data_IF_919279090553
#
_entry.id   IF_919279090553
#
_cell.length_a   1.000
_cell.length_b   1.000
_cell.length_c   1.000
_cell.angle_alpha   90.00
_cell.angle_beta   90.00
_cell.angle_gamma   90.00
#
_symmetry.space_group_name_H-M   'P 1'
#
loop_
_entity.id
_entity.type
_entity.pdbx_description
1 polymer ?
#
# COMPACT_ATOMS: atom_id res chain seq x y z
N UNK A 1 18.82 -4.79 7.20
CA UNK A 1 19.02 -4.23 5.45
C UNK A 1 19.08 -2.63 5.89
N UNK A 2 19.68 -1.67 5.05
CA UNK A 2 20.17 -0.07 5.15
C UNK A 2 18.90 0.52 4.41
N UNK A 3 18.28 1.68 4.48
CA UNK A 3 17.60 2.45 3.89
C UNK A 3 18.04 2.79 3.18
N UNK A 4 18.27 2.85 1.40
CA UNK A 4 18.75 3.28 0.55
C UNK A 4 18.24 5.06 -0.39
N UNK A 5 17.99 5.88 0.24
CA UNK A 5 17.45 7.17 -0.29
C UNK A 5 16.46 7.95 0.96
N UNK A 6 16.38 8.97 0.35
CA UNK A 6 15.60 9.74 1.29
C UNK A 6 13.97 9.79 1.51
N UNK A 7 13.27 9.07 2.30
CA UNK A 7 11.52 8.74 1.47
C UNK A 7 10.95 8.67 3.52
N UNK A 8 9.86 8.87 3.15
CA UNK A 8 9.16 8.57 4.94
C UNK A 8 8.73 7.02 4.52
N UNK A 9 8.93 6.30 5.98
CA UNK A 9 8.76 5.19 6.14
C UNK A 9 7.18 4.62 6.16
N UNK A 10 6.94 3.42 5.76
CA UNK A 10 5.52 3.10 5.59
C UNK A 10 5.01 2.78 7.15
N UNK A 11 3.75 3.08 7.59
CA UNK A 11 2.95 3.24 8.49
C UNK A 11 1.66 2.36 8.34
N UNK A 12 1.55 1.35 9.07
CA UNK A 12 0.22 0.37 9.25
C UNK A 12 0.00 -0.45 8.18
N UNK A 13 1.32 -0.28 7.28
CA UNK A 13 0.69 -1.49 6.03
C UNK A 13 0.25 -2.71 6.13
N UNK A 14 -0.31 -2.48 4.70
CA UNK A 14 -1.33 -3.63 4.34
C UNK A 14 -0.79 -4.45 3.11
N UNK A 15 -1.25 -5.98 2.74
CA UNK A 15 -0.77 -6.73 1.66
C UNK A 15 0.30 -6.42 1.06
N UNK A 16 1.44 -7.03 1.68
CA UNK A 16 2.77 -6.83 1.29
C UNK A 16 2.99 -8.21 0.09
N UNK A 17 3.76 -7.57 -0.80
CA UNK A 17 3.55 -9.02 -2.10
C UNK A 17 4.78 -8.80 -2.44
N UNK A 18 5.77 -9.84 -2.61
CA UNK A 18 7.02 -10.02 -3.44
C UNK A 18 6.65 -10.27 -4.88
N UNK A 19 7.51 -9.16 -5.45
CA UNK A 19 7.24 -9.18 -7.04
C UNK A 19 8.71 -9.13 -7.58
N UNK A 20 8.90 -10.34 -8.92
CA UNK A 20 10.30 -10.84 -9.46
C UNK A 20 10.05 -10.59 -10.53
N UNK A 21 11.13 -10.15 -11.04
CA UNK A 21 11.18 -9.69 -12.60
C UNK A 21 12.63 -10.62 -13.47
N UNK A 22 12.59 -10.79 -14.56
CA UNK A 22 13.77 -11.41 -15.45
C UNK A 22 14.90 -9.88 -15.74
N UNK A 23 14.58 -8.89 -14.91
CA UNK A 23 15.14 -7.51 -15.32
C UNK A 23 15.89 -7.17 -14.12
N UNK A 24 16.05 -7.71 -13.19
CA UNK A 24 16.09 -7.53 -11.54
C UNK A 24 17.58 -8.44 -11.95
N UNK A 25 18.84 -8.23 -10.97
CA UNK A 25 20.25 -8.76 -10.86
C UNK A 25 19.17 -10.24 -9.43
N UNK A 26 20.08 -11.52 -9.36
CA UNK A 26 19.69 -12.48 -8.59
C UNK A 26 20.00 -11.58 -6.95
N UNK A 27 19.22 -11.88 -6.23
CA UNK A 27 18.90 -11.16 -4.95
C UNK A 27 18.54 -10.33 -4.63
N UNK A 28 17.30 -9.18 -5.95
CA UNK A 28 16.96 -8.19 -6.04
C UNK A 28 15.42 -8.70 -6.33
N UNK A 29 14.74 -8.06 -5.85
CA UNK A 29 12.99 -8.18 -5.84
C UNK A 29 12.44 -6.77 -5.39
N UNK A 30 11.39 -6.50 -5.95
CA UNK A 30 10.02 -5.23 -5.43
C UNK A 30 9.23 -5.82 -4.57
N UNK A 31 9.50 -5.55 -3.37
CA UNK A 31 8.29 -5.38 -2.76
C UNK A 31 6.89 -4.18 -2.67
N UNK A 32 5.76 -4.69 -3.82
CA UNK A 32 4.31 -4.04 -3.50
C UNK A 32 3.91 -4.10 -1.97
N UNK A 33 3.51 -2.46 -1.47
CA UNK A 33 2.32 -2.45 -0.30
C UNK A 33 1.48 -2.06 -0.37
N UNK A 34 0.75 -1.67 0.60
CA UNK A 34 -0.97 -0.51 0.63
C UNK A 34 0.14 0.09 1.99
N UNK A 35 0.57 0.92 2.22
CA UNK A 35 1.12 2.17 2.96
C UNK A 35 0.06 3.11 3.41
N UNK A 36 -1.00 2.68 4.53
CA UNK A 36 -2.00 2.63 5.42
C UNK A 36 -1.77 4.50 5.71
N UNK A 37 -0.20 5.09 5.70
CA UNK A 37 0.37 6.09 6.33
C UNK A 37 -0.37 6.19 7.72
N UNK A 38 -0.55 5.41 8.19
CA UNK A 38 -1.55 5.71 10.04
C UNK A 38 -0.08 5.34 11.17
N UNK A 39 -0.24 5.62 12.47
CA UNK A 39 1.06 5.46 13.43
C UNK A 39 -0.31 5.35 14.17
N UNK A 40 -0.06 3.91 15.11
CA UNK A 40 -0.99 3.54 16.42
C UNK A 40 0.05 2.59 17.10
N UNK A 41 0.19 3.07 18.44
CA UNK A 41 0.65 2.52 19.82
C UNK A 41 -0.34 2.37 20.41
N UNK A 42 -0.77 1.19 20.68
CA UNK A 42 -1.81 -0.11 21.64
C UNK A 42 -1.55 -0.45 22.90
N UNK A 43 0.33 -0.31 22.62
CA UNK A 43 0.57 -1.84 23.39
C UNK A 43 1.60 -1.79 24.53
N UNK A 44 2.48 -0.42 24.10
CA UNK A 44 3.26 0.61 25.34
C UNK A 44 3.10 1.01 26.34
N UNK A 45 3.34 0.53 27.11
CA UNK A 45 2.72 1.84 28.60
C UNK A 45 3.49 2.23 29.36
N UNK A 46 4.78 2.69 28.14
CA UNK A 46 6.16 3.49 29.38
C UNK A 46 6.25 4.99 28.45
N UNK A 47 4.95 5.32 28.14
CA UNK A 47 4.81 6.93 27.68
C UNK A 47 5.58 6.81 26.02
N UNK A 48 6.01 5.79 25.85
CA UNK A 48 6.95 5.94 24.47
C UNK A 48 6.40 6.51 23.66
N UNK A 49 6.95 7.53 23.02
CA UNK A 49 6.70 8.49 21.92
C UNK A 49 7.14 8.98 20.79
N UNK A 50 7.00 7.81 19.54
CA UNK A 50 8.62 8.17 18.40
C UNK A 50 8.51 9.58 17.74
N UNK A 51 9.50 10.22 17.34
CA UNK A 51 9.29 11.01 16.50
C UNK A 51 9.13 10.28 14.81
N UNK A 52 7.85 11.19 14.86
CA UNK A 52 7.09 10.31 13.33
C UNK A 52 7.79 11.74 12.36
N UNK A 53 7.95 11.72 10.74
CA UNK A 53 7.44 12.52 9.58
C UNK A 53 6.45 13.05 9.98
N UNK A 54 6.08 14.45 9.19
CA UNK A 54 5.11 15.31 9.45
C UNK A 54 3.92 14.27 8.38
N UNK A 55 4.62 13.90 7.25
CA UNK A 55 3.61 13.20 6.57
C UNK A 55 2.67 12.46 7.35
N UNK A 56 3.24 11.66 8.54
CA UNK A 56 2.54 10.37 8.87
C UNK A 56 1.48 10.33 9.70
N UNK A 57 0.43 10.16 9.74
CA UNK A 57 -1.29 10.43 10.04
C UNK A 57 -1.44 9.78 11.45
N UNK A 58 -1.88 10.14 12.24
CA UNK A 58 -2.06 9.76 13.53
C UNK A 58 -3.84 9.80 13.62
N UNK A 59 -4.45 9.98 12.93
CA UNK A 59 -6.12 10.04 12.45
C UNK A 59 -6.86 9.14 12.36
N UNK A 60 -7.92 8.42 12.64
CA UNK A 60 -8.31 7.30 12.11
C UNK A 60 -9.16 7.86 10.83
N UNK A 61 -9.56 8.88 10.82
CA UNK A 61 -10.25 9.38 9.64
C UNK A 61 -9.96 10.80 9.39
N UNK A 62 -9.15 11.09 8.29
CA UNK A 62 -8.64 12.15 7.63
C UNK A 62 -8.91 12.68 5.92
N UNK A 63 -9.36 13.30 5.70
CA UNK A 63 -9.71 14.24 4.41
C UNK A 63 -8.38 14.55 3.22
N UNK A 64 -7.62 14.96 4.63
CA UNK A 64 -6.53 16.04 3.82
C UNK A 64 -5.53 15.15 3.67
N UNK A 65 -5.53 13.91 4.48
CA UNK A 65 -4.24 13.05 4.48
C UNK A 65 -4.48 11.47 3.21
N UNK A 66 -3.29 11.21 3.09
CA UNK A 66 -2.97 10.23 2.13
C UNK A 66 -2.86 8.84 2.48
N UNK A 67 -3.18 8.01 1.95
CA UNK A 67 -2.97 6.86 1.78
C UNK A 67 -1.13 6.50 0.40
N UNK A 68 -0.84 5.61 0.28
CA UNK A 68 -0.02 5.05 -0.76
C UNK A 68 -0.03 3.59 -1.25
N UNK A 69 0.22 3.49 -2.37
CA UNK A 69 0.82 2.32 -2.98
C UNK A 69 2.22 2.52 -3.23
N UNK A 70 2.79 1.45 -2.38
CA UNK A 70 4.52 1.57 -2.37
C UNK A 70 5.36 0.20 -2.86
N UNK A 71 6.31 0.95 -3.68
CA UNK A 71 7.22 -0.39 -4.47
C UNK A 71 8.32 -0.43 -3.92
N UNK A 72 9.05 -0.74 -2.87
CA UNK A 72 10.56 -1.03 -2.82
C UNK A 72 11.19 -1.53 -3.39
N UNK A 73 12.00 -1.62 -3.87
CA UNK A 73 13.31 -2.15 -4.96
C UNK A 73 13.90 -3.17 -3.14
N UNK A 74 14.38 -4.06 -3.28
CA UNK A 74 15.04 -4.68 -2.26
C UNK A 74 15.94 -5.58 -2.85
N UNK A 75 17.44 -4.98 -2.35
CA UNK A 75 18.21 -5.69 -2.72
C UNK A 75 19.33 -6.61 -1.49
N UNK A 76 19.30 -8.02 -1.51
CA UNK A 76 19.47 -8.56 -0.76
C UNK A 76 20.99 -8.70 -0.68
N UNK A 77 21.79 -8.60 -1.68
CA UNK A 77 23.33 -8.64 -1.95
C UNK A 77 24.02 -7.56 -1.22
N UNK A 78 23.30 -6.29 -1.82
CA UNK A 78 23.94 -4.93 -0.68
C UNK A 78 23.36 -4.59 0.71
N UNK A 79 22.49 -5.64 1.18
CA UNK A 79 21.27 -5.44 2.20
C UNK A 79 20.65 -3.94 2.50
N UNK A 80 19.72 -4.01 0.93
CA UNK A 80 19.57 -2.13 0.94
C UNK A 80 18.16 -2.57 0.38
N UNK A 81 17.19 -1.76 1.07
CA UNK A 81 15.88 -1.52 0.42
C UNK A 81 15.72 0.32 0.00
N UNK A 82 15.23 0.85 -0.80
CA UNK A 82 14.88 1.74 -1.51
C UNK A 82 13.85 1.65 -2.10
N UNK A 83 13.01 3.39 -2.14
CA UNK A 83 11.53 3.57 -2.23
C UNK A 83 11.87 3.42 -3.83
N UNK A 84 11.27 2.63 -4.94
CA UNK A 84 11.34 3.03 -6.56
C UNK A 84 10.31 3.86 -7.02
N UNK A 85 9.17 3.31 -6.86
CA UNK A 85 7.91 3.86 -6.83
C UNK A 85 6.76 4.12 -5.86
N UNK A 86 5.97 5.01 -6.16
CA UNK A 86 5.02 4.90 -5.44
C UNK A 86 3.44 6.08 -6.33
N UNK A 87 2.09 5.77 -5.72
CA UNK A 87 0.91 7.05 -5.88
C UNK A 87 0.14 6.55 -4.66
N UNK A 88 -0.40 7.72 -4.92
CA UNK A 88 -1.25 7.93 -3.69
C UNK A 88 -2.47 7.65 -4.21
N UNK A 89 -3.60 7.24 -2.89
CA UNK A 89 -4.46 6.48 -2.86
C UNK A 89 -5.49 7.33 -1.50
N UNK A 90 -6.85 7.37 -1.60
CA UNK A 90 -7.85 8.14 -0.52
C UNK A 90 -7.38 7.40 0.78
N UNK A 91 -7.28 8.34 1.60
CA UNK A 91 -6.79 7.87 2.72
C UNK A 91 -7.63 6.90 3.60
N UNK A 92 -6.94 6.01 4.01
CA UNK A 92 -7.38 4.73 4.78
C UNK A 92 -6.10 4.33 6.24
N UNK A 93 -6.54 4.66 7.26
CA UNK A 93 -5.74 4.39 8.25
C UNK A 93 -5.54 3.26 8.26
N UNK A 94 -6.45 2.06 8.25
CA UNK A 94 -6.74 0.41 8.58
C UNK A 94 -7.30 -0.16 7.62
N UNK A 95 -7.07 -1.51 7.53
CA UNK A 95 -7.47 -2.03 7.00
C UNK A 95 -6.70 -1.78 5.54
N UNK A 96 -7.53 -2.34 3.68
CA UNK A 96 -7.01 -2.21 2.81
C UNK A 96 -6.21 -2.97 1.98
N UNK A 97 -6.38 -3.03 0.51
CA UNK A 97 -5.37 -3.73 0.19
C UNK A 97 -5.27 -3.43 -1.39
N UNK A 98 -3.94 -3.43 -1.82
CA UNK A 98 -3.85 -3.69 -3.64
C UNK A 98 -3.44 -4.76 -3.63
N UNK A 99 -4.23 -4.89 -5.21
CA UNK A 99 -3.87 -6.05 -6.02
C UNK A 99 -3.37 -5.63 -7.57
N UNK A 100 -2.37 -5.90 -7.76
CA UNK A 100 -1.70 -6.25 -9.27
C UNK A 100 -2.36 -6.95 -10.10
N UNK A 101 -3.49 -6.46 -11.14
CA UNK A 101 -4.16 -7.67 -11.83
C UNK A 101 -3.45 -7.34 -13.45
N UNK A 102 -2.97 -7.87 -13.94
CA UNK A 102 -2.42 -7.59 -15.33
C UNK A 102 -1.82 -6.04 -15.20
N UNK A 103 -1.76 -5.41 -15.64
CA UNK A 103 -0.80 -3.84 -15.26
C UNK A 103 -1.47 -3.17 -14.66
N UNK A 104 -2.80 -3.14 -14.35
CA UNK A 104 -3.49 -2.59 -13.19
C UNK A 104 -3.44 -2.96 -12.05
N UNK A 105 -3.65 -1.25 -11.07
CA UNK A 105 -3.94 -1.97 -9.30
C UNK A 105 -5.41 -1.98 -8.96
N UNK A 106 -5.59 -2.69 -8.34
CA UNK A 106 -7.11 -3.32 -8.06
C UNK A 106 -6.90 -2.66 -6.40
N UNK A 107 -7.36 -1.33 -5.45
CA UNK A 107 -7.19 -1.03 -4.33
C UNK A 107 -8.64 -0.58 -3.97
N UNK A 108 -8.57 -1.58 -2.67
CA UNK A 108 -9.45 -1.05 -1.84
C UNK A 108 -9.17 -0.19 -0.61
N UNK A 109 -9.72 0.72 -0.20
CA UNK A 109 -9.59 2.09 0.87
C UNK A 109 -10.69 1.54 1.97
N UNK A 110 -10.23 1.10 2.72
CA UNK A 110 -11.19 0.63 3.48
C UNK A 110 -11.97 1.40 4.90
N UNK A 111 -11.36 1.86 4.91
CA UNK A 111 -11.77 3.18 5.88
C UNK A 111 -12.63 4.71 4.72
N UNK A 112 -12.08 4.91 3.82
CA UNK A 112 -12.33 6.06 2.55
C UNK A 112 -13.62 5.21 1.99
N UNK A 113 -14.08 3.71 2.38
CA UNK A 113 -14.96 2.84 1.43
C UNK A 113 -15.25 3.35 0.28
N UNK A 114 -13.91 3.40 -0.38
CA UNK A 114 -13.63 3.14 -1.76
C UNK A 114 -13.26 1.83 -2.48
N UNK A 115 -13.34 1.51 -3.33
CA UNK A 115 -12.64 0.63 -4.38
C UNK A 115 -12.52 1.37 -5.93
N UNK A 116 -11.05 1.25 -6.14
CA UNK A 116 -10.53 2.11 -7.06
C UNK A 116 -9.66 1.29 -8.30
N UNK A 117 -9.86 1.30 -9.18
CA UNK A 117 -8.88 0.73 -10.30
C UNK A 117 -7.90 2.12 -10.66
N UNK A 118 -6.35 1.61 -10.51
CA UNK A 118 -5.98 2.63 -11.56
C UNK A 118 -4.57 1.95 -12.29
N UNK A 119 -3.85 2.41 -13.27
CA UNK A 119 -3.66 2.00 -14.48
C UNK A 119 -1.98 1.80 -14.38
N UNK A 120 -1.05 1.32 -15.11
CA UNK A 120 0.74 1.03 -14.54
C UNK A 120 1.30 2.36 -13.97
N UNK A 121 0.64 3.66 -14.56
CA UNK A 121 1.23 4.91 -14.17
C UNK A 121 0.70 5.45 -12.87
N UNK A 122 -0.36 4.59 -12.44
CA UNK A 122 -0.76 5.46 -10.95
C UNK A 122 -1.92 6.25 -11.13
N UNK A 123 -2.57 6.22 -12.52
CA UNK A 123 -3.46 7.40 -12.43
C UNK A 123 -4.87 6.85 -12.56
N UNK A 124 -5.66 7.11 -11.73
CA UNK A 124 -6.97 6.59 -11.29
C UNK A 124 -8.17 6.87 -12.34
N UNK A 125 -8.33 5.10 -13.45
CA UNK A 125 -9.22 5.05 -14.12
C UNK A 125 -10.66 4.74 -13.35
N UNK A 126 -10.81 4.48 -12.39
CA UNK A 126 -12.62 4.73 -11.72
C UNK A 126 -12.26 4.24 -10.37
N UNK A 127 -13.18 5.10 -9.85
CA UNK A 127 -13.69 5.02 -8.10
C UNK A 127 -15.20 4.12 -8.10
N UNK A 128 -15.20 3.57 -6.80
CA UNK A 128 -16.62 3.61 -6.81
C UNK A 128 -16.33 3.24 -5.48
N UNK A 129 -17.89 3.72 -4.96
CA UNK A 129 -18.18 4.30 -3.06
C UNK A 129 -18.95 3.08 -2.62
N UNK A 130 -18.73 2.23 -1.69
CA UNK A 130 -19.45 1.86 -0.50
C UNK A 130 -20.22 2.19 0.38
N UNK A 131 -21.45 1.83 0.86
CA UNK A 131 -21.75 1.87 2.40
C UNK A 131 -21.04 0.75 2.87
N UNK A 132 -20.76 1.10 4.29
CA UNK A 132 -20.35 0.44 5.39
C UNK A 132 -20.89 1.18 6.75
N UNK A 133 -20.80 0.34 7.96
CA UNK A 133 -20.88 1.04 9.37
C UNK A 133 -19.73 1.63 9.53
N UNK A 134 -18.63 0.73 8.79
CA UNK A 134 -16.82 0.80 9.89
C UNK A 134 -15.84 0.93 8.48
N UNK A 135 -15.60 -0.06 7.68
CA UNK A 135 -15.32 -0.28 6.17
C UNK A 135 -14.78 -1.35 5.97
N UNK A 136 -14.46 -1.63 4.47
CA UNK A 136 -14.29 -2.37 4.26
C UNK A 136 -13.00 -3.39 3.66
N UNK A 137 -12.44 -4.78 4.37
CA UNK A 137 -11.95 -5.20 4.94
C UNK A 137 -10.61 -5.13 3.28
N UNK A 138 -10.67 -6.15 2.47
CA UNK A 138 -9.91 -5.91 0.89
C UNK A 138 -11.46 -6.34 0.41
N UNK A 139 -11.02 -5.58 -1.21
CA UNK A 139 -11.59 -6.38 -2.38
C UNK A 139 -10.57 -7.05 -3.39
N UNK A 140 -10.80 -7.95 -4.08
CA UNK A 140 -9.75 -8.75 -5.16
C UNK A 140 -10.95 -8.67 -6.45
N UNK A 141 -10.30 -8.45 -7.68
CA UNK A 141 -11.11 -8.73 -8.99
C UNK A 141 -10.43 -9.61 -9.64
N UNK A 142 -11.25 -10.70 -10.40
CA UNK A 142 -10.59 -11.64 -10.71
C UNK A 142 -11.12 -11.63 -12.39
N UNK A 143 -10.03 -12.39 -13.12
CA UNK A 143 -10.91 -12.22 -14.91
C UNK A 143 -11.23 -13.51 -15.01
N UNK A 144 -11.84 -14.28 -13.92
CA UNK A 144 -12.98 -15.64 -13.93
C UNK A 144 -12.13 -16.67 -15.17
N UNK A 145 -11.04 -16.28 -15.71
CA UNK A 145 -10.85 -17.41 -16.49
C UNK A 145 -10.90 -18.84 -15.88
N UNK A 146 -10.92 -19.21 -16.27
CA UNK A 146 -11.68 -21.28 -15.81
C UNK A 146 -12.14 -21.51 -15.32
N UNK A 147 -13.33 -20.57 -14.40
CA UNK A 147 -14.44 -21.11 -14.05
C UNK A 147 -15.58 -20.40 -14.78
N UNK A 148 -15.70 -19.01 -15.44
CA UNK A 148 -16.67 -18.83 -16.37
C UNK A 148 -16.64 -18.67 -18.07
N UNK A 149 -15.71 -18.00 -17.86
CA UNK A 149 -14.91 -18.70 -19.78
C UNK A 149 -13.86 -19.51 -19.91
N UNK A 150 -13.84 -20.50 -20.59
CA UNK A 150 -13.15 -21.48 -20.84
C UNK A 150 -12.48 -21.23 -22.24
#
# INVERSE_FOLDING_TARGET
MEKSGDFTDQYGQHTVTVMTSDELEDGQYYLMMYNNNYYANSTRTDDYEPQLDAQVSQALTDEEEESYVYFYLVDENAGTYALEWSFDVPYSSIVSSVQLLEDNYVVNCGVAKTFCEYDPSGELIRSFVYDSSFQGYRVMKNDFSGFWFK
#
